data_IF_339553392630
#
_entry.id   IF_339553392630
#
_cell.length_a   1.000
_cell.length_b   1.000
_cell.length_c   1.000
_cell.angle_alpha   90.00
_cell.angle_beta   90.00
_cell.angle_gamma   90.00
#
_symmetry.space_group_name_H-M   'P 1'
#
loop_
_entity.id
_entity.type
_entity.pdbx_description
1 polymer ?
#
# COMPACT_ATOMS: atom_id res chain seq x y z
N UNK A 1 -43.61 -25.43 -2.92
CA UNK A 1 -42.83 -24.64 -1.69
C UNK A 1 -41.55 -24.72 -2.37
N UNK A 2 -40.96 -23.79 -2.88
CA UNK A 2 -40.06 -23.39 -3.40
C UNK A 2 -38.47 -23.27 -2.10
N UNK A 3 -37.68 -24.49 -2.73
CA UNK A 3 -36.54 -24.82 -1.96
C UNK A 3 -35.84 -23.68 -2.14
N UNK A 4 -35.48 -22.58 -1.42
CA UNK A 4 -34.51 -21.64 -1.42
C UNK A 4 -32.89 -22.18 -1.04
N UNK A 5 -32.16 -22.42 -2.25
CA UNK A 5 -30.89 -22.84 -2.80
C UNK A 5 -29.79 -22.18 -1.69
N UNK A 6 -29.48 -22.74 -0.49
CA UNK A 6 -28.72 -22.38 0.38
C UNK A 6 -27.24 -21.73 0.03
N UNK A 7 -27.04 -20.38 0.55
CA UNK A 7 -25.47 -19.54 0.00
C UNK A 7 -24.38 -20.60 -0.19
N UNK A 8 -24.38 -21.77 0.82
CA UNK A 8 -23.14 -22.51 0.09
C UNK A 8 -23.81 -23.28 -0.59
N UNK A 9 -24.33 -24.17 -1.23
CA UNK A 9 -24.87 -24.83 -2.62
C UNK A 9 -24.62 -23.75 -3.84
N UNK A 10 -24.77 -22.44 -3.63
CA UNK A 10 -24.49 -21.31 -4.65
C UNK A 10 -23.08 -21.76 -4.55
N UNK A 11 -22.74 -21.22 -3.58
CA UNK A 11 -20.94 -20.95 -3.68
C UNK A 11 -20.47 -22.17 -4.01
N UNK A 12 -20.47 -23.48 -3.60
CA UNK A 12 -19.79 -24.84 -3.92
C UNK A 12 -20.60 -24.62 -5.71
N UNK A 13 -22.00 -24.45 -5.65
CA UNK A 13 -21.79 -24.54 -7.49
C UNK A 13 -21.02 -23.83 -8.56
N UNK A 14 -20.63 -22.48 -7.75
CA UNK A 14 -19.34 -21.26 -7.93
C UNK A 14 -18.13 -22.17 -7.87
N UNK A 15 -17.93 -23.31 -7.52
CA UNK A 15 -16.84 -23.92 -7.31
C UNK A 15 -15.69 -22.41 -6.05
N UNK A 16 -16.56 -21.95 -5.19
CA UNK A 16 -15.89 -20.96 -4.42
C UNK A 16 -15.78 -22.13 -3.21
N UNK A 17 -14.70 -22.14 -3.01
CA UNK A 17 -14.47 -23.00 -1.42
C UNK A 17 -14.44 -22.65 -0.40
N UNK A 18 -15.25 -23.00 0.32
CA UNK A 18 -15.36 -22.20 1.78
C UNK A 18 -14.88 -23.16 2.69
N UNK A 19 -13.87 -24.14 2.48
CA UNK A 19 -13.57 -24.43 3.50
C UNK A 19 -11.88 -24.31 3.76
N UNK A 20 -11.22 -23.35 2.76
CA UNK A 20 -10.02 -22.90 3.09
C UNK A 20 -9.56 -22.77 4.19
N UNK A 21 -8.43 -23.22 5.02
CA UNK A 21 -7.92 -23.02 6.08
C UNK A 21 -7.92 -21.61 6.39
N UNK A 22 -7.68 -21.02 7.35
CA UNK A 22 -7.27 -18.94 7.83
C UNK A 22 -5.83 -18.86 7.46
N UNK A 23 -4.71 -19.80 7.39
CA UNK A 23 -3.51 -20.02 6.85
C UNK A 23 -3.56 -19.91 5.44
N UNK A 24 -4.21 -21.09 4.90
CA UNK A 24 -4.14 -21.37 3.10
C UNK A 24 -4.68 -19.75 2.32
N UNK A 25 -5.80 -19.27 3.28
CA UNK A 25 -6.52 -17.99 2.89
C UNK A 25 -5.60 -16.67 3.19
N UNK A 26 -4.64 -16.77 4.20
CA UNK A 26 -3.67 -15.71 4.46
C UNK A 26 -2.88 -16.07 2.69
N UNK A 27 -2.20 -16.99 2.49
CA UNK A 27 -1.47 -17.21 1.68
C UNK A 27 -1.94 -16.80 0.20
N UNK A 28 -3.03 -17.22 -0.03
CA UNK A 28 -3.81 -17.01 -1.29
C UNK A 28 -3.59 -15.77 -1.73
N UNK A 29 -4.27 -14.76 -0.41
CA UNK A 29 -4.49 -13.42 -0.07
C UNK A 29 -3.32 -12.61 -0.59
N UNK A 30 -1.54 -13.02 0.10
CA UNK A 30 -0.76 -12.54 0.11
C UNK A 30 -0.45 -12.76 -1.62
N UNK A 31 -0.32 -14.14 -2.37
CA UNK A 31 -0.08 -14.34 -3.82
C UNK A 31 -1.11 -13.50 -4.27
N UNK A 32 -2.52 -13.44 -4.43
CA UNK A 32 -3.35 -12.58 -4.69
C UNK A 32 -2.46 -10.73 -4.89
N UNK A 33 -2.35 -10.67 -3.81
CA UNK A 33 -1.73 -9.06 -3.17
C UNK A 33 -0.55 -8.78 -4.37
N UNK A 34 0.47 -9.69 -4.51
CA UNK A 34 1.69 -9.95 -5.35
C UNK A 34 1.36 -9.68 -6.99
N UNK A 35 0.29 -10.55 -7.11
CA UNK A 35 -0.40 -10.28 -8.58
C UNK A 35 -1.45 -9.48 -9.04
N UNK A 36 -1.51 -8.45 -8.41
CA UNK A 36 -2.55 -7.02 -8.56
C UNK A 36 -1.96 -6.48 -9.96
N UNK A 37 -2.47 -6.80 -10.69
CA UNK A 37 -1.95 -6.50 -12.50
C UNK A 37 -2.94 -5.08 -12.92
N UNK A 38 -3.86 -4.74 -12.37
CA UNK A 38 -4.80 -3.53 -12.68
C UNK A 38 -5.08 -3.02 -11.77
N UNK A 39 -4.86 -1.50 -12.29
CA UNK A 39 -4.58 0.03 -11.29
C UNK A 39 -5.76 0.22 -10.78
N UNK A 40 -6.17 1.52 -9.91
CA UNK A 40 -7.16 1.86 -9.74
C UNK A 40 -7.83 2.61 -10.92
N UNK A 41 -7.38 2.92 -11.95
CA UNK A 41 -8.01 3.53 -13.14
C UNK A 41 -8.46 2.21 -13.98
N UNK A 42 -8.11 1.29 -14.11
CA UNK A 42 -8.68 0.13 -14.75
C UNK A 42 -7.45 -0.19 -15.66
N UNK A 43 -6.89 -0.08 -15.89
CA UNK A 43 -5.39 -0.15 -16.60
C UNK A 43 -4.58 -1.13 -16.03
N UNK A 44 -4.14 -2.02 -17.32
CA UNK A 44 -2.90 -3.04 -16.92
C UNK A 44 -1.81 -1.91 -16.88
N UNK A 45 -1.38 -2.50 -15.12
CA UNK A 45 -0.28 -2.19 -14.46
C UNK A 45 0.88 -2.50 -15.56
N UNK A 46 2.30 -1.00 -15.51
CA UNK A 46 3.48 -1.29 -16.68
C UNK A 46 4.15 -2.37 -15.82
N UNK A 47 4.38 -4.09 -16.88
CA UNK A 47 5.91 -4.41 -16.46
C UNK A 47 6.93 -3.79 -16.17
N UNK A 48 7.51 -4.18 -15.19
CA UNK A 48 9.25 -3.66 -15.12
C UNK A 48 10.30 -4.11 -16.10
N UNK A 49 11.52 -3.48 -16.54
CA UNK A 49 12.67 -4.27 -17.52
C UNK A 49 13.04 -5.46 -16.46
N UNK A 50 13.46 -5.14 -15.36
CA UNK A 50 13.97 -6.80 -14.62
C UNK A 50 13.31 -7.80 -14.99
N UNK A 51 11.70 -7.52 -14.16
CA UNK A 51 10.89 -8.75 -14.73
C UNK A 51 10.98 -9.30 -16.03
N UNK A 52 10.57 -8.37 -17.10
CA UNK A 52 10.48 -8.77 -18.41
C UNK A 52 11.36 -9.62 -18.80
N UNK A 53 12.54 -8.74 -18.58
CA UNK A 53 13.69 -9.76 -18.99
C UNK A 53 13.80 -11.21 -18.78
N UNK A 54 13.38 -11.60 -17.32
CA UNK A 54 13.42 -12.57 -16.56
C UNK A 54 12.46 -13.23 -17.08
N UNK A 55 10.60 -12.93 -17.71
CA UNK A 55 9.90 -13.38 -18.05
C UNK A 55 10.47 -14.22 -19.77
N UNK A 56 11.18 -13.45 -20.40
CA UNK A 56 11.75 -13.77 -21.78
C UNK A 56 12.85 -15.21 -21.44
N UNK A 57 13.54 -14.82 -20.56
CA UNK A 57 14.65 -15.89 -20.18
C UNK A 57 14.18 -17.41 -19.65
N UNK A 58 13.18 -17.25 -19.57
CA UNK A 58 12.42 -18.36 -18.96
C UNK A 58 10.95 -18.53 -19.93
N UNK A 59 11.17 -17.98 -21.26
CA UNK A 59 10.24 -18.56 -22.36
C UNK A 59 11.27 -19.87 -23.49
N UNK A 60 11.51 -20.81 -22.65
CA UNK A 60 12.32 -21.42 -23.54
C UNK A 60 12.34 -23.24 -23.40
N UNK A 61 12.04 -23.99 -24.05
CA UNK A 61 11.68 -25.29 -24.25
C UNK A 61 10.39 -25.49 -24.44
N UNK A 62 9.70 -24.61 -25.08
CA UNK A 62 8.27 -24.71 -24.54
C UNK A 62 7.48 -24.87 -26.00
N UNK A 63 6.35 -26.09 -25.91
CA UNK A 63 6.29 -26.16 -27.27
C UNK A 63 4.40 -25.73 -27.84
N UNK A 64 4.68 -24.78 -28.67
CA UNK A 64 3.95 -23.96 -28.83
C UNK A 64 3.14 -24.38 -30.08
N UNK A 65 1.27 -23.84 -29.78
CA UNK A 65 0.71 -24.27 -30.41
C UNK A 65 -0.17 -22.69 -31.43
N UNK A 66 -0.69 -23.54 -32.24
CA UNK A 66 -1.54 -21.93 -33.14
C UNK A 66 -2.79 -21.60 -31.95
N UNK A 67 -3.84 -22.50 -32.03
CA UNK A 67 -5.03 -21.97 -31.45
C UNK A 67 -5.14 -21.35 -29.77
N UNK A 68 -5.38 -20.72 -29.61
CA UNK A 68 -5.65 -20.39 -28.15
C UNK A 68 -5.99 -21.93 -27.03
N UNK A 69 -5.93 -22.54 -26.51
CA UNK A 69 -6.48 -23.11 -25.25
C UNK A 69 -6.54 -22.66 -24.05
N UNK A 70 -7.27 -23.05 -22.67
CA UNK A 70 -7.06 -22.60 -21.35
C UNK A 70 -5.29 -22.63 -21.06
N UNK A 71 -4.36 -21.52 -20.72
CA UNK A 71 -3.19 -21.23 -20.66
C UNK A 71 -2.74 -22.44 -19.87
N UNK A 72 -3.01 -22.90 -19.00
CA UNK A 72 -3.03 -23.68 -18.28
C UNK A 72 -2.29 -25.18 -18.90
N UNK A 73 -2.90 -25.33 -19.95
CA UNK A 73 -3.05 -26.81 -20.78
C UNK A 73 -2.14 -26.84 -21.97
N UNK A 74 -1.75 -25.81 -22.71
CA UNK A 74 -1.31 -24.98 -23.79
C UNK A 74 -0.58 -23.92 -23.99
N UNK A 75 0.66 -23.81 -24.58
CA UNK A 75 1.55 -22.24 -25.10
C UNK A 75 0.84 -21.73 -26.18
N UNK A 76 -0.28 -20.69 -26.41
CA UNK A 76 -0.50 -20.44 -27.90
C UNK A 76 0.37 -19.23 -28.45
N UNK A 77 0.67 -19.22 -29.83
CA UNK A 77 1.22 -17.98 -30.32
C UNK A 77 0.58 -17.03 -30.16
N UNK A 78 -0.59 -17.02 -29.82
CA UNK A 78 -1.97 -15.66 -29.74
C UNK A 78 -1.13 -15.01 -28.10
N UNK A 79 -1.16 -15.83 -27.50
CA UNK A 79 -0.84 -15.46 -25.88
C UNK A 79 0.57 -15.26 -25.51
N UNK A 80 1.36 -15.92 -26.28
CA UNK A 80 2.87 -15.15 -26.44
C UNK A 80 2.99 -13.83 -26.97
N UNK A 81 2.13 -13.94 -27.94
CA UNK A 81 2.81 -12.35 -28.43
C UNK A 81 1.78 -11.26 -27.95
N UNK A 82 0.70 -11.41 -27.59
CA UNK A 82 0.13 -10.35 -26.53
C UNK A 82 0.55 -10.07 -25.26
N UNK A 83 1.57 -11.40 -24.95
CA UNK A 83 2.69 -10.92 -23.69
C UNK A 83 3.54 -10.62 -24.13
N UNK A 84 4.57 -9.97 -25.17
CA UNK A 84 5.48 -9.53 -25.79
C UNK A 84 5.53 -8.05 -26.25
N UNK A 85 4.36 -7.88 -26.90
CA UNK A 85 4.04 -6.80 -27.27
C UNK A 85 3.05 -5.79 -26.10
N UNK A 86 2.90 -6.46 -25.14
CA UNK A 86 2.53 -5.57 -23.62
C UNK A 86 4.20 -5.24 -23.33
N UNK A 87 5.39 -5.86 -23.51
CA UNK A 87 6.56 -5.25 -23.04
C UNK A 87 7.13 -4.16 -23.65
N UNK A 88 7.13 -2.47 -22.86
CA UNK A 88 7.26 -1.75 -23.35
C UNK A 88 9.00 -1.59 -23.60
N UNK A 89 9.93 -2.65 -23.15
CA UNK A 89 11.17 -2.20 -23.63
C UNK A 89 11.39 -2.89 -24.61
N UNK A 90 11.33 -2.12 -26.12
CA UNK A 90 11.85 -2.52 -27.34
C UNK A 90 12.44 -3.31 -27.55
N UNK A 91 13.99 -3.07 -26.85
CA UNK A 91 15.16 -4.01 -26.59
C UNK A 91 15.21 -5.49 -26.62
N UNK A 92 14.36 -6.01 -25.03
CA UNK A 92 13.53 -6.87 -24.74
C UNK A 92 12.42 -7.72 -25.43
N UNK A 93 11.92 -6.85 -26.14
CA UNK A 93 11.03 -7.19 -27.02
C UNK A 93 11.41 -8.42 -28.45
N UNK A 94 12.54 -7.47 -28.59
CA UNK A 94 12.96 -7.53 -29.91
C UNK A 94 14.08 -8.67 -29.74
N UNK A 95 14.72 -8.87 -28.97
CA UNK A 95 15.35 -10.09 -28.56
C UNK A 95 14.62 -11.51 -28.66
N UNK A 96 13.54 -11.07 -27.54
CA UNK A 96 12.80 -12.65 -27.81
C UNK A 96 12.06 -12.75 -28.96
N UNK A 97 11.61 -11.84 -29.28
CA UNK A 97 10.85 -12.08 -30.90
C UNK A 97 11.89 -13.26 -31.98
N UNK A 98 13.48 -12.71 -32.02
CA UNK A 98 14.31 -13.41 -32.35
C UNK A 98 14.08 -15.06 -32.39
N UNK A 99 13.90 -14.85 -30.27
CA UNK A 99 14.86 -16.35 -29.86
C UNK A 99 13.48 -17.32 -29.83
N UNK A 100 12.31 -17.05 -30.05
CA UNK A 100 11.11 -17.72 -29.83
C UNK A 100 11.30 -19.00 -30.91
N UNK A 101 11.38 -19.04 -32.23
CA UNK A 101 12.16 -19.94 -33.13
C UNK A 101 13.28 -21.04 -32.59
N UNK A 102 13.86 -20.05 -32.19
CA UNK A 102 15.55 -20.98 -31.85
C UNK A 102 15.45 -21.62 -30.93
N UNK A 103 14.13 -21.28 -29.47
CA UNK A 103 15.01 -21.76 -28.31
C UNK A 103 13.06 -22.50 -27.69
N UNK A 104 12.12 -22.71 -28.52
CA UNK A 104 10.99 -23.46 -28.05
C UNK A 104 10.68 -24.14 -29.98
N UNK A 105 10.03 -24.73 -29.39
CA UNK A 105 8.88 -25.92 -30.64
C UNK A 105 7.94 -25.87 -30.99
N UNK A 106 7.95 -25.17 -32.21
CA UNK A 106 6.55 -24.42 -32.85
C UNK A 106 5.35 -25.62 -33.48
N UNK A 107 4.76 -26.07 -33.79
CA UNK A 107 3.82 -27.08 -34.08
C UNK A 107 3.93 -26.98 -35.66
N UNK A 108 3.23 -27.36 -36.78
CA UNK A 108 3.58 -27.08 -38.13
C UNK A 108 2.64 -25.93 -38.20
N UNK A 109 1.34 -26.17 -37.47
CA UNK A 109 -0.20 -25.16 -37.70
C UNK A 109 0.13 -23.39 -37.12
N UNK A 110 1.41 -23.94 -36.01
CA UNK A 110 2.04 -22.60 -35.45
C UNK A 110 2.43 -21.73 -36.31
N UNK A 111 3.94 -22.58 -36.68
CA UNK A 111 4.71 -22.09 -37.93
C UNK A 111 3.76 -21.31 -39.09
N UNK A 112 2.61 -21.78 -39.63
CA UNK A 112 2.27 -21.13 -40.96
C UNK A 112 1.61 -19.96 -40.59
N UNK A 113 1.09 -20.14 -38.90
CA UNK A 113 0.06 -18.47 -38.65
C UNK A 113 1.25 -17.86 -37.87
N UNK A 114 2.56 -17.91 -37.79
CA UNK A 114 3.15 -17.01 -36.86
C UNK A 114 2.76 -15.47 -37.54
N UNK A 115 2.67 -15.32 -38.77
CA UNK A 115 2.77 -13.44 -38.87
C UNK A 115 1.42 -13.12 -38.27
N UNK A 116 0.31 -13.73 -39.00
CA UNK A 116 -1.16 -13.20 -38.31
C UNK A 116 -1.38 -13.46 -36.94
N UNK A 117 -0.74 -14.84 -36.15
CA UNK A 117 -0.59 -14.69 -34.73
C UNK A 117 0.06 -13.56 -33.99
N UNK A 118 1.22 -13.11 -34.59
CA UNK A 118 2.26 -11.56 -34.16
C UNK A 118 0.91 -9.95 -34.27
N UNK A 119 1.14 -10.22 -35.40
CA UNK A 119 -0.15 -8.92 -35.56
C UNK A 119 -1.64 -9.10 -34.40
N UNK A 120 -2.46 -10.72 -34.81
CA UNK A 120 -3.37 -10.54 -33.72
C UNK A 120 -2.86 -10.13 -31.92
N UNK A 121 -1.78 -10.74 -31.72
CA UNK A 121 -0.98 -10.04 -30.39
C UNK A 121 -1.18 -8.82 -29.90
N UNK A 122 -0.40 -8.32 -31.15
CA UNK A 122 0.21 -6.53 -31.15
C UNK A 122 -1.71 -5.51 -30.64
N UNK A 123 -2.20 -6.53 -31.15
CA UNK A 123 -3.97 -5.57 -31.14
C UNK A 123 -4.70 -5.64 -29.15
N UNK A 124 -3.82 -6.53 -28.77
CA UNK A 124 -4.25 -6.61 -27.36
C UNK A 124 -2.97 -6.89 -26.76
N UNK A 125 -2.41 -6.18 -26.38
CA UNK A 125 -0.74 -6.45 -25.52
C UNK A 125 -1.46 -6.39 -23.93
N UNK A 126 -0.62 -7.21 -23.49
CA UNK A 126 -0.67 -8.18 -22.05
C UNK A 126 0.64 -8.62 -21.43
N UNK A 127 1.44 -7.42 -20.96
CA UNK A 127 2.36 -8.29 -20.45
C UNK A 127 2.85 -9.53 -19.66
N UNK A 128 1.96 -9.56 -18.76
CA UNK A 128 1.45 -10.38 -17.31
C UNK A 128 0.76 -11.73 -17.92
N UNK A 129 0.79 -11.90 -19.40
CA UNK A 129 0.49 -13.31 -19.90
C UNK A 129 1.73 -13.94 -19.80
N UNK A 130 3.12 -13.35 -19.91
CA UNK A 130 4.11 -13.92 -19.55
C UNK A 130 4.45 -14.58 -18.19
N UNK A 131 3.94 -14.16 -17.23
CA UNK A 131 4.50 -14.68 -15.94
C UNK A 131 3.37 -16.17 -15.91
N UNK A 132 1.76 -16.05 -16.26
CA UNK A 132 0.94 -16.98 -16.27
C UNK A 132 1.81 -18.30 -17.24
N UNK A 133 1.78 -17.83 -18.35
CA UNK A 133 2.66 -19.38 -19.45
C UNK A 133 3.79 -19.76 -18.33
N UNK A 134 4.97 -19.15 -17.94
CA UNK A 134 5.72 -19.42 -16.60
C UNK A 134 5.28 -20.19 -15.50
N UNK A 135 4.32 -19.64 -15.00
CA UNK A 135 3.23 -20.20 -14.10
C UNK A 135 3.68 -22.17 -14.40
N UNK A 136 2.16 -22.01 -15.72
CA UNK A 136 2.18 -23.58 -15.76
C UNK A 136 2.97 -24.34 -16.43
N UNK A 137 3.89 -23.88 -17.42
CA UNK A 137 4.62 -24.47 -18.27
C UNK A 137 6.44 -23.98 -18.13
N UNK A 138 6.57 -23.27 -16.88
CA UNK A 138 7.97 -23.19 -16.38
C UNK A 138 8.02 -23.47 -14.79
N UNK A 139 7.55 -24.36 -14.38
CA UNK A 139 6.74 -24.05 -12.80
C UNK A 139 8.40 -23.95 -12.16
N UNK A 140 9.16 -24.40 -12.43
CA UNK A 140 10.68 -24.49 -11.67
C UNK A 140 11.01 -23.26 -11.38
N UNK A 141 11.17 -22.55 -12.82
CA UNK A 141 11.58 -21.07 -13.34
C UNK A 141 10.90 -20.29 -12.69
N UNK A 142 9.36 -20.61 -12.65
CA UNK A 142 8.38 -19.16 -11.87
C UNK A 142 8.95 -19.05 -10.22
N UNK A 143 8.45 -20.10 -9.63
CA UNK A 143 8.82 -20.65 -8.30
C UNK A 143 10.02 -19.87 -7.76
N UNK A 144 11.54 -20.30 -8.19
CA UNK A 144 12.86 -19.99 -7.65
C UNK A 144 12.91 -17.96 -8.21
N UNK A 145 12.54 -17.82 -9.91
CA UNK A 145 12.89 -16.31 -10.01
C UNK A 145 11.83 -15.49 -10.24
N UNK A 146 10.47 -15.69 -10.61
CA UNK A 146 9.54 -14.74 -11.08
C UNK A 146 8.92 -14.65 -10.19
N UNK A 147 8.68 -15.55 -9.24
CA UNK A 147 7.65 -15.12 -7.38
C UNK A 147 8.25 -14.55 -6.80
N UNK A 148 9.94 -14.45 -6.49
CA UNK A 148 10.40 -13.04 -5.86
C UNK A 148 10.22 -12.13 -6.38
N UNK A 149 10.54 -11.53 -8.04
CA UNK A 149 10.51 -10.70 -8.36
C UNK A 149 9.19 -9.65 -8.21
N UNK A 150 8.06 -10.33 -8.62
CA UNK A 150 6.79 -9.99 -8.11
C UNK A 150 6.71 -9.59 -6.57
N UNK A 151 7.14 -9.93 -5.58
CA UNK A 151 7.32 -9.75 -4.29
C UNK A 151 7.53 -8.25 -4.17
N UNK A 152 9.56 -8.51 -4.68
CA UNK A 152 9.78 -7.52 -4.45
C UNK A 152 9.10 -6.35 -5.17
N UNK A 153 8.69 -6.45 -6.34
CA UNK A 153 8.10 -5.29 -6.96
C UNK A 153 6.57 -4.46 -6.29
N UNK A 154 5.86 -5.85 -5.60
CA UNK A 154 4.75 -5.29 -4.64
C UNK A 154 5.34 -4.49 -3.43
N UNK A 155 6.19 -4.63 -2.53
CA UNK A 155 7.50 -3.92 -1.81
C UNK A 155 7.80 -2.44 -1.92
N UNK A 156 8.61 -2.41 -3.32
CA UNK A 156 8.85 -0.76 -3.62
C UNK A 156 7.72 -0.19 -4.12
N UNK A 157 6.48 -0.72 -4.65
CA UNK A 157 5.34 0.10 -4.66
C UNK A 157 4.56 0.29 -3.47
N UNK A 158 4.32 -0.13 -2.58
CA UNK A 158 4.17 0.29 -1.41
C UNK A 158 5.17 0.98 -1.01
N UNK A 159 6.42 0.95 -0.64
CA UNK A 159 7.40 1.94 -0.21
C UNK A 159 7.01 3.15 -1.11
N UNK A 160 6.75 3.39 -2.04
CA UNK A 160 7.12 4.98 -2.64
C UNK A 160 5.72 4.80 -2.95
N UNK A 161 4.73 4.53 -2.68
CA UNK A 161 3.05 4.92 -1.93
C UNK A 161 3.72 5.45 -0.59
N UNK A 162 3.86 5.16 0.35
CA UNK A 162 4.24 5.67 1.38
C UNK A 162 4.94 7.11 1.41
N UNK A 163 6.23 7.13 0.65
CA UNK A 163 6.78 8.34 0.66
C UNK A 163 6.36 9.42 -0.45
N UNK A 164 5.24 8.81 -1.38
CA UNK A 164 4.48 10.10 -2.00
C UNK A 164 3.64 10.81 -0.85
N UNK A 165 3.09 9.91 -0.10
CA UNK A 165 1.64 10.33 1.07
C UNK A 165 2.80 11.07 1.78
N UNK A 166 3.59 10.85 2.38
CA UNK A 166 4.90 11.66 3.20
C UNK A 166 5.23 12.91 2.52
N UNK A 167 5.78 12.90 1.55
CA UNK A 167 5.62 14.56 0.91
C UNK A 167 4.41 15.23 0.84
N UNK A 168 3.41 14.63 1.13
CA UNK A 168 1.93 15.27 0.59
C UNK A 168 1.50 15.69 2.31
N UNK A 169 2.32 15.31 3.36
CA UNK A 169 2.23 16.20 4.21
C UNK A 169 2.92 17.51 4.30
N UNK A 170 1.88 18.32 4.73
CA UNK A 170 2.35 19.90 4.78
C UNK A 170 2.77 19.82 6.11
N UNK A 171 4.06 19.85 6.46
CA UNK A 171 4.46 20.18 7.61
C UNK A 171 4.46 21.21 7.83
N UNK A 172 3.47 21.70 8.68
CA UNK A 172 3.51 23.00 10.00
C UNK A 172 4.45 23.15 11.08
N UNK A 173 6.36 23.75 10.53
CA UNK A 173 6.94 23.96 11.59
C UNK A 173 6.95 25.26 12.35
N UNK A 174 6.28 24.99 13.51
CA UNK A 174 6.79 25.98 14.89
C UNK A 174 7.33 26.10 15.50
N UNK A 175 8.89 26.66 14.91
CA UNK A 175 9.63 27.05 16.14
C UNK A 175 9.29 27.82 17.11
N UNK A 176 9.46 27.28 18.59
CA UNK A 176 8.69 27.68 19.68
C UNK A 176 9.77 28.36 20.37
N UNK A 177 11.38 28.70 19.83
CA UNK A 177 12.30 29.49 20.38
C UNK A 177 12.43 30.62 18.92
N UNK A 178 11.87 30.60 18.26
CA UNK A 178 11.81 31.99 17.09
C UNK A 178 11.56 32.98 18.14
N UNK A 179 12.19 33.98 18.09
CA UNK A 179 12.57 35.67 18.61
C UNK A 179 11.77 36.65 17.73
N UNK A 180 10.14 35.44 17.77
CA UNK A 180 9.26 36.85 16.88
C UNK A 180 8.31 37.62 17.75
N UNK A 181 8.47 38.52 17.42
CA UNK A 181 7.67 39.85 18.09
C UNK A 181 6.59 40.72 17.02
N UNK A 182 5.48 40.89 18.13
CA UNK A 182 4.42 41.74 17.32
C UNK A 182 4.93 42.78 16.42
N UNK A 183 6.29 43.33 16.60
CA UNK A 183 6.62 44.35 15.42
C UNK A 183 6.63 42.97 14.02
N UNK A 184 6.97 42.19 14.41
CA UNK A 184 7.44 41.74 12.96
C UNK A 184 6.04 41.00 12.15
N UNK A 185 5.16 40.67 13.35
CA UNK A 185 3.39 40.55 12.42
C UNK A 185 2.93 41.88 11.71
N UNK A 186 3.19 42.83 12.30
CA UNK A 186 2.73 44.32 11.30
C UNK A 186 3.84 44.47 10.79
N UNK A 187 4.85 44.32 10.39
CA UNK A 187 6.05 44.36 9.30
C UNK A 187 5.92 43.50 8.13
N UNK A 188 5.50 42.24 8.27
CA UNK A 188 4.74 41.51 7.34
C UNK A 188 3.80 41.81 6.51
N UNK A 189 2.81 42.03 7.18
CA UNK A 189 1.32 42.81 6.95
C UNK A 189 1.39 44.11 6.09
N UNK A 190 2.41 44.82 6.35
CA UNK A 190 2.85 46.10 5.29
C UNK A 190 3.49 45.83 4.28
N UNK A 191 4.21 44.78 4.30
CA UNK A 191 5.04 44.48 3.68
C UNK A 191 4.12 43.16 2.83
N UNK A 192 2.96 43.26 2.85
CA UNK A 192 1.96 42.39 1.87
C UNK A 192 2.39 40.73 2.14
N UNK A 193 3.04 40.04 3.23
CA UNK A 193 3.81 39.06 2.57
C UNK A 193 2.94 38.05 3.28
N UNK A 194 1.48 38.42 3.86
CA UNK A 194 0.45 37.36 4.36
C UNK A 194 -0.77 36.38 2.74
N UNK A 195 -0.48 37.03 1.99
CA UNK A 195 -0.97 37.07 0.44
C UNK A 195 -2.32 36.54 0.95
N UNK A 196 -3.25 36.95 1.87
CA UNK A 196 -4.45 36.96 2.60
C UNK A 196 -4.32 35.37 3.00
N UNK A 197 -3.39 34.67 3.29
CA UNK A 197 -3.48 33.23 3.92
C UNK A 197 -3.83 33.37 5.56
N UNK A 198 -4.93 33.40 6.01
CA UNK A 198 -5.26 33.62 7.69
C UNK A 198 -4.93 32.39 8.39
N UNK A 199 -4.04 31.32 7.87
CA UNK A 199 -2.86 30.53 8.29
C UNK A 199 -1.80 31.17 8.90
N UNK A 200 -1.21 31.75 8.17
CA UNK A 200 0.55 32.15 8.47
C UNK A 200 0.24 33.45 9.44
N UNK A 201 -1.12 34.15 9.32
CA UNK A 201 -1.54 35.54 10.49
C UNK A 201 -1.41 34.48 11.70
N UNK A 202 -2.18 33.52 12.02
CA UNK A 202 -2.56 32.80 13.24
C UNK A 202 -1.10 32.20 13.26
N UNK A 203 -0.72 31.22 12.98
CA UNK A 203 0.77 31.01 13.53
C UNK A 203 1.77 32.35 13.75
N UNK A 204 1.72 33.47 13.18
CA UNK A 204 2.68 34.27 13.90
C UNK A 204 2.53 35.09 14.92
N UNK A 205 1.07 35.02 15.45
CA UNK A 205 -0.06 35.94 16.18
C UNK A 205 0.46 34.48 17.41
N UNK A 206 0.27 33.34 17.21
CA UNK A 206 0.72 32.01 18.34
C UNK A 206 1.82 32.52 18.83
N UNK A 207 3.25 32.91 18.19
CA UNK A 207 4.53 33.10 18.29
C UNK A 207 4.20 33.76 19.55
N UNK A 208 4.13 35.48 18.76
CA UNK A 208 3.90 36.24 19.94
C UNK A 208 2.92 36.14 20.73
N UNK A 209 1.57 35.10 21.22
CA UNK A 209 1.51 35.24 22.53
C UNK A 209 1.90 33.79 23.07
N UNK A 210 2.26 33.37 22.67
CA UNK A 210 3.80 32.70 23.71
C UNK A 210 4.52 32.98 24.45
N UNK A 211 5.43 33.89 23.69
CA UNK A 211 6.59 34.66 23.83
C UNK A 211 5.89 35.93 25.34
N UNK A 212 5.20 36.79 24.82
CA UNK A 212 4.90 37.67 25.60
C UNK A 212 4.35 37.58 26.88
N UNK A 213 3.19 36.68 26.26
CA UNK A 213 1.83 36.05 27.77
C UNK A 213 2.65 35.41 29.13
N UNK A 214 3.65 34.96 28.99
CA UNK A 214 4.63 33.79 29.77
C UNK A 214 3.67 32.35 29.78
N UNK A 215 3.11 32.23 28.54
CA UNK A 215 2.31 31.18 28.23
C UNK A 215 2.99 29.78 27.67
N UNK A 216 2.70 28.78 28.83
CA UNK A 216 3.73 27.63 28.12
C UNK A 216 2.46 26.43 27.89
N UNK A 217 2.84 25.68 27.46
CA UNK A 217 1.98 24.17 27.42
C UNK A 217 1.70 23.73 27.93
N UNK A 218 2.64 23.17 29.35
CA UNK A 218 2.94 22.58 30.58
C UNK A 218 3.61 23.39 31.53
N UNK A 219 3.39 24.39 32.51
CA UNK A 219 4.41 24.81 33.42
C UNK A 219 3.99 24.54 35.02
N UNK A 220 4.79 24.06 35.92
CA UNK A 220 3.98 24.23 37.44
C UNK A 220 4.82 25.71 37.93
N UNK A 221 5.36 26.86 37.36
CA UNK A 221 5.31 27.74 37.93
C UNK A 221 3.94 28.61 37.63
N UNK A 222 3.61 29.25 39.03
CA UNK A 222 2.24 29.94 39.34
C UNK A 222 2.42 31.08 38.48
N UNK A 223 3.61 32.05 38.20
CA UNK A 223 3.19 32.88 37.65
C UNK A 223 3.87 32.71 36.11
N UNK A 224 3.49 31.72 35.16
CA UNK A 224 3.35 31.53 33.80
C UNK A 224 1.81 30.61 33.32
N UNK A 225 1.47 31.47 32.86
CA UNK A 225 0.00 30.27 32.44
C UNK A 225 0.39 29.20 31.73
N UNK A 226 0.00 28.03 32.43
CA UNK A 226 -0.44 27.16 31.86
C UNK A 226 -1.33 26.81 30.80
N UNK A 227 -1.73 26.60 29.35
CA UNK A 227 -2.54 26.73 28.44
C UNK A 227 -3.17 25.16 28.49
N UNK A 228 -2.21 23.66 28.69
CA UNK A 228 -2.59 22.42 29.30
C UNK A 228 -3.28 22.80 30.34
N UNK A 229 -4.94 22.51 30.08
CA UNK A 229 -5.54 22.19 32.15
C UNK A 229 -5.73 21.02 32.27
N UNK A 230 -5.18 19.55 31.63
CA UNK A 230 -5.42 18.18 32.10
C UNK A 230 -5.93 17.94 31.18
N UNK A 231 -5.95 16.49 31.13
CA UNK A 231 -7.10 15.76 29.97
C UNK A 231 -8.60 15.53 30.66
N UNK A 232 -9.32 15.85 29.89
CA UNK A 232 -10.99 15.51 29.86
C UNK A 232 -11.44 14.35 31.00
N UNK A 233 -10.41 13.14 31.17
CA UNK A 233 -10.52 11.69 31.82
C UNK A 233 -9.74 12.22 33.00
N UNK A 234 -9.76 11.68 33.91
CA UNK A 234 -9.29 11.24 35.52
C UNK A 234 -8.73 9.83 35.33
N UNK A 235 -7.79 10.12 35.93
CA UNK A 235 -6.25 8.50 36.00
C UNK A 235 -8.08 7.26 37.34
N UNK A 236 -8.22 6.54 36.97
CA UNK A 236 -8.82 5.64 37.65
C UNK A 236 -7.94 4.45 38.73
N UNK A 237 -8.12 4.31 39.79
CA UNK A 237 -7.08 3.45 40.89
C UNK A 237 -7.16 1.90 39.63
N UNK A 238 -8.58 1.60 39.32
CA UNK A 238 -8.73 0.21 38.88
C UNK A 238 -8.92 -0.01 36.93
N UNK A 239 -8.61 -1.12 36.77
CA UNK A 239 -8.89 -1.50 35.29
C UNK A 239 -9.76 -2.37 35.25
N UNK A 240 -10.87 -1.32 34.28
CA UNK A 240 -11.82 -2.54 33.78
C UNK A 240 -11.40 -3.29 32.32
N UNK A 241 -10.91 -5.05 32.58
CA UNK A 241 -10.14 -5.33 31.42
C UNK A 241 -11.62 -5.84 30.41
N UNK A 242 -12.36 -5.83 30.73
CA UNK A 242 -13.46 -6.14 29.50
C UNK A 242 -13.62 -5.08 29.04
N UNK A 243 -13.37 -3.69 29.06
CA UNK A 243 -13.65 -2.34 28.83
C UNK A 243 -12.88 -2.20 27.64
N UNK A 244 -11.33 -2.35 28.19
CA UNK A 244 -10.13 -1.87 27.55
C UNK A 244 -9.57 -3.13 26.70
N UNK A 245 -10.45 -4.22 26.78
CA UNK A 245 -9.74 -5.44 25.85
C UNK A 245 -10.48 -5.62 24.41
N UNK A 246 -11.22 -5.04 24.12
CA UNK A 246 -11.70 -4.42 22.71
C UNK A 246 -10.92 -4.03 22.08
N UNK A 247 -10.31 -2.62 22.68
CA UNK A 247 -9.11 -1.44 21.92
C UNK A 247 -8.03 -2.46 21.58
N UNK A 248 -7.68 -3.03 22.69
CA UNK A 248 -6.45 -3.91 22.84
C UNK A 248 -6.22 -4.83 21.95
N UNK A 249 -7.26 -5.72 21.32
CA UNK A 249 -8.00 -6.65 20.48
C UNK A 249 -7.52 -5.85 19.34
N UNK A 250 -8.46 -5.05 18.93
CA UNK A 250 -8.17 -4.01 17.64
C UNK A 250 -6.99 -3.35 17.66
N UNK A 251 -5.94 -3.19 18.25
CA UNK A 251 -4.71 -2.70 18.21
C UNK A 251 -4.08 -3.87 17.59
N UNK A 252 -3.82 -5.27 18.52
CA UNK A 252 -3.35 -6.25 18.64
C UNK A 252 -3.65 -6.76 17.20
N UNK A 253 -4.94 -7.07 17.04
CA UNK A 253 -5.34 -8.44 15.58
C UNK A 253 -5.15 -7.21 14.06
N UNK A 254 -5.99 -6.49 14.56
CA UNK A 254 -6.36 -5.17 13.11
C UNK A 254 -5.19 -4.57 13.14
N UNK A 255 -4.96 -3.40 13.65
CA UNK A 255 -3.25 -2.37 13.34
C UNK A 255 -2.21 -2.94 13.40
N UNK A 256 -2.03 -4.12 14.32
CA UNK A 256 -0.46 -4.70 13.92
C UNK A 256 -0.66 -5.78 13.40
N UNK A 257 -1.43 -6.17 12.94
CA UNK A 257 -1.77 -7.70 12.28
C UNK A 257 -1.02 -8.69 12.58
N UNK A 258 -1.35 -8.63 14.15
CA UNK A 258 -0.62 -10.01 15.12
C UNK A 258 0.95 -9.80 15.59
N UNK A 259 1.37 -8.53 14.52
CA UNK A 259 3.10 -8.39 14.94
C UNK A 259 3.09 -7.66 16.39
N UNK A 260 3.59 -8.09 17.72
CA UNK A 260 4.00 -8.15 18.74
C UNK A 260 4.68 -6.51 18.50
N UNK A 261 5.93 -6.46 17.69
CA UNK A 261 6.81 -5.15 18.06
C UNK A 261 6.08 -3.96 18.02
N UNK A 262 5.04 -4.12 16.69
CA UNK A 262 4.36 -2.68 16.13
C UNK A 262 3.43 -3.01 17.20
N UNK A 263 2.66 -3.83 17.91
CA UNK A 263 1.70 -4.03 18.89
C UNK A 263 2.15 -3.30 20.25
N UNK A 264 3.26 -3.29 20.57
CA UNK A 264 3.94 -2.83 22.05
C UNK A 264 4.55 -1.64 21.88
N UNK A 265 5.22 -1.31 20.42
CA UNK A 265 5.11 0.20 20.41
C UNK A 265 4.49 1.42 19.88
N UNK A 266 3.01 0.85 19.46
CA UNK A 266 2.19 1.76 19.40
C UNK A 266 1.45 1.99 20.85
N UNK A 267 1.15 0.75 21.55
CA UNK A 267 1.03 0.85 22.90
C UNK A 267 1.57 2.28 23.67
N UNK A 268 2.77 1.39 23.34
CA UNK A 268 4.20 2.58 24.50
C UNK A 268 4.06 4.18 23.80
N UNK A 269 3.75 4.25 22.07
CA UNK A 269 3.40 5.14 21.82
C UNK A 269 2.39 6.51 22.52
N UNK A 270 0.76 5.57 22.77
CA UNK A 270 0.17 6.07 23.04
C UNK A 270 0.37 6.16 24.58
N UNK A 271 0.65 5.69 25.58
CA UNK A 271 1.64 5.90 26.95
C UNK A 271 1.96 7.01 26.99
N UNK A 272 3.44 7.15 26.18
CA UNK A 272 4.13 8.43 26.23
C UNK A 272 3.63 9.70 26.02
N UNK A 273 2.36 9.42 25.00
CA UNK A 273 2.18 11.03 24.79
C UNK A 273 1.06 11.47 25.91
N UNK A 274 0.44 10.64 26.55
CA UNK A 274 -0.58 10.76 27.58
C UNK A 274 0.15 11.49 28.78
N UNK A 275 1.50 10.68 29.13
CA UNK A 275 2.38 10.71 30.58
C UNK A 275 3.34 11.88 30.21
N UNK A 276 3.56 12.42 28.97
CA UNK A 276 4.48 13.39 28.97
C UNK A 276 3.90 14.16 27.96
N UNK A 277 2.18 14.88 28.20
CA UNK A 277 2.40 16.13 27.76
C UNK A 277 2.59 17.22 27.61
N UNK A 278 2.47 17.57 26.77
CA UNK A 278 3.76 18.93 26.04
C UNK A 278 4.94 18.88 25.52
N UNK A 279 5.45 17.66 25.63
CA UNK A 279 6.67 16.97 25.03
C UNK A 279 6.86 16.51 23.94
N UNK A 280 7.52 17.23 22.59
CA UNK A 280 7.48 16.88 21.62
C UNK A 280 8.20 15.43 21.74
N UNK A 281 7.21 14.51 20.76
CA UNK A 281 7.95 13.10 20.23
C UNK A 281 8.84 13.15 19.06
N UNK A 282 8.48 14.48 18.42
CA UNK A 282 9.36 14.30 16.99
C UNK A 282 9.05 12.71 15.77
N UNK A 283 8.13 12.09 16.51
CA UNK A 283 8.00 10.76 15.50
C UNK A 283 6.24 10.72 15.20
N UNK A 284 5.81 10.31 14.03
CA UNK A 284 4.34 10.19 14.15
C UNK A 284 4.12 9.11 12.87
N UNK A 285 3.25 8.19 14.41
CA UNK A 285 2.78 6.85 13.50
C UNK A 285 1.82 7.01 11.83
N UNK A 286 1.66 6.35 11.05
CA UNK A 286 1.30 6.86 9.93
C UNK A 286 0.10 4.88 9.85
N UNK A 287 -0.67 5.32 10.38
CA UNK A 287 -1.57 3.94 9.68
C UNK A 287 -2.07 3.56 8.49
N UNK A 288 -1.59 2.73 7.79
CA UNK A 288 -2.08 2.53 6.38
C UNK A 288 -2.72 1.32 5.92
N UNK A 289 -3.97 0.81 5.27
CA UNK A 289 -4.21 0.00 4.92
C UNK A 289 -5.48 0.18 4.16
N UNK A 290 -6.78 -1.01 4.20
CA UNK A 290 -7.84 -0.58 3.08
C UNK A 290 -8.79 0.32 4.43
N UNK A 291 -10.17 0.65 3.45
CA UNK A 291 -10.87 1.34 3.81
C UNK A 291 -11.75 0.10 5.13
N UNK A 292 -12.15 0.66 6.49
CA UNK A 292 -13.21 0.20 7.05
C UNK A 292 -12.58 -0.85 8.05
N UNK A 293 -11.32 -0.83 8.12
CA UNK A 293 -10.62 -1.56 8.82
C UNK A 293 -9.98 -1.14 10.81
N UNK A 294 -11.24 -0.26 10.90
CA UNK A 294 -10.80 0.08 12.30
C UNK A 294 -10.07 1.19 12.51
N UNK A 295 -8.99 1.53 11.22
CA UNK A 295 -8.28 2.81 11.79
C UNK A 295 -9.05 4.17 12.46
N UNK A 296 -10.15 4.34 11.99
CA UNK A 296 -10.85 5.65 12.16
C UNK A 296 -11.30 5.22 13.96
N UNK A 297 -11.59 4.09 14.24
CA UNK A 297 -11.56 3.86 15.58
C UNK A 297 -11.09 4.13 16.67
N UNK A 298 -9.38 3.57 15.91
CA UNK A 298 -8.00 3.61 16.66
C UNK A 298 -8.39 5.09 17.14
N UNK A 299 -8.08 6.15 16.05
CA UNK A 299 -7.86 7.60 15.91
C UNK A 299 -9.11 8.39 16.49
N UNK A 300 -10.16 7.46 16.66
CA UNK A 300 -11.03 8.23 17.17
C UNK A 300 -11.30 8.08 18.72
N UNK A 301 -10.48 7.27 19.00
CA UNK A 301 -10.06 6.40 20.71
C UNK A 301 -9.05 7.38 21.35
N UNK A 302 -8.07 8.01 20.35
CA UNK A 302 -7.05 8.81 20.91
C UNK A 302 -7.74 10.05 20.99
N UNK A 303 -8.24 10.46 20.29
CA UNK A 303 -8.73 11.95 19.82
C UNK A 303 -9.51 12.00 21.14
N UNK A 304 -10.16 11.22 21.57
CA UNK A 304 -11.13 11.80 22.96
C UNK A 304 -10.37 11.22 23.49
N UNK A 305 -9.22 10.45 24.17
CA UNK A 305 -8.25 10.68 25.16
C UNK A 305 -7.44 12.03 25.47
N UNK A 306 -7.41 12.40 24.23
CA UNK A 306 -6.31 13.90 24.25
C UNK A 306 -6.99 15.67 24.09
N UNK A 307 -9.02 15.03 23.72
CA UNK A 307 -9.76 16.49 24.20
C UNK A 307 -9.31 16.96 24.95
#
# INVERSE_FOLDING_TARGET
MVHLTSLREILESWNVDIEISYLQHLEKKQRRQFGQQITKEANIDKMNDELAQECIDGLKNLEIHNYPQAINTEVSLLSLFCGLYGITNESIRAEEMRNIRQFNKLTSNAEKNYGQAASSGERKPNPWILTKILKYHNKCYYELTIQPLLKKNYDVKKQQKMTDTVQQIEKHEIDLKDAFTLTDVSSKTLNGQYENKLEFVAQDLLKVIKVKLGIKIVSQNPKIFSAFQGFKYVQVDEIDQTKIGQFLALVKDTISVTNELIYEYLLNWIAYIIQKAGKKIEIAPILQGLQSIGKNIFTNALCELLA
#
